data_IF_147530891210
#
_entry.id   IF_147530891210
#
_cell.length_a   1.000
_cell.length_b   1.000
_cell.length_c   1.000
_cell.angle_alpha   90.00
_cell.angle_beta   90.00
_cell.angle_gamma   90.00
#
_symmetry.space_group_name_H-M   'P 1'
#
loop_
_entity.id
_entity.type
_entity.pdbx_description
1 polymer ?
#
# COMPACT_ATOMS: atom_id res chain seq x y z
N UNK A 1 -8.36 -10.84 8.20
CA UNK A 1 -7.03 -10.39 7.79
C UNK A 1 -6.78 -9.87 6.19
N UNK A 2 -6.79 -8.75 5.89
CA UNK A 2 -6.71 -8.39 4.36
C UNK A 2 -5.39 -9.05 3.62
N UNK A 3 -6.05 -9.96 2.61
CA UNK A 3 -4.86 -10.00 1.28
C UNK A 3 -4.87 -8.29 0.15
N UNK A 4 -4.44 -8.80 -0.55
CA UNK A 4 -4.10 -8.42 -1.76
C UNK A 4 -5.35 -7.42 -2.17
N UNK A 5 -6.16 -8.88 -2.66
CA UNK A 5 -7.29 -8.18 -3.35
C UNK A 5 -8.70 -7.29 -2.37
N UNK A 6 -8.05 -7.81 -1.08
CA UNK A 6 -9.17 -7.10 -0.39
C UNK A 6 -8.94 -5.98 -0.13
N UNK A 7 -7.85 -5.66 0.10
CA UNK A 7 -6.76 -4.05 -0.05
C UNK A 7 -6.91 -3.35 -1.48
N UNK A 8 -7.14 -3.60 -2.24
CA UNK A 8 -7.79 -3.18 -3.50
C UNK A 8 -9.66 -2.44 -3.03
N UNK A 9 -9.85 -3.26 -2.59
CA UNK A 9 -11.34 -3.40 -2.24
C UNK A 9 -11.62 -1.96 -1.22
N UNK A 10 -11.00 -2.07 -0.81
CA UNK A 10 -10.87 -0.75 0.61
C UNK A 10 -9.79 0.13 -0.12
N UNK A 11 -9.07 0.07 -0.67
CA UNK A 11 -8.85 1.36 -1.43
C UNK A 11 -9.94 1.73 -2.74
N UNK A 12 -10.42 0.96 -3.55
CA UNK A 12 -11.46 1.61 -4.22
C UNK A 12 -12.34 1.99 -3.55
N UNK A 13 -13.06 1.34 -2.34
CA UNK A 13 -13.86 1.85 -1.29
C UNK A 13 -13.89 3.44 -1.07
N UNK A 14 -12.22 3.77 0.15
CA UNK A 14 -12.28 4.63 0.22
C UNK A 14 -11.64 6.34 -0.32
N UNK A 15 -11.36 5.90 -1.71
CA UNK A 15 -10.64 6.47 -2.49
C UNK A 15 -11.81 7.31 -3.65
N UNK A 16 -12.65 6.09 -4.32
CA UNK A 16 -13.68 6.45 -5.09
C UNK A 16 -14.82 6.59 -4.69
N UNK A 17 -15.31 6.04 -3.32
CA UNK A 17 -16.30 6.23 -2.75
C UNK A 17 -16.64 7.41 -1.41
N UNK A 18 -17.76 6.74 -1.20
CA UNK A 18 -18.17 7.64 0.19
C UNK A 18 -18.14 6.70 1.44
N UNK A 19 -17.49 6.00 1.84
CA UNK A 19 -17.79 4.77 2.80
C UNK A 19 -18.42 5.52 4.44
N UNK A 20 -19.13 4.85 4.56
CA UNK A 20 -19.60 5.18 6.44
C UNK A 20 -18.84 5.18 7.11
N UNK A 21 -18.69 6.17 7.84
CA UNK A 21 -17.84 6.52 9.08
C UNK A 21 -17.90 4.87 9.72
N UNK A 22 -18.36 4.24 10.11
CA UNK A 22 -18.52 2.72 10.25
C UNK A 22 -17.69 1.89 10.32
N UNK A 23 -17.38 2.00 8.89
CA UNK A 23 -15.90 1.28 7.84
C UNK A 23 -15.14 1.38 8.20
N UNK A 24 -14.52 2.92 8.78
CA UNK A 24 -13.68 3.25 8.49
C UNK A 24 -12.45 3.04 9.90
N UNK A 25 -12.01 2.08 10.01
CA UNK A 25 -11.33 1.30 11.07
C UNK A 25 -9.83 1.56 10.92
N UNK A 26 -8.83 1.64 11.57
CA UNK A 26 -7.64 1.73 11.22
C UNK A 26 -7.27 0.89 10.25
N UNK A 27 -7.94 -0.63 10.40
CA UNK A 27 -7.51 -1.85 9.55
C UNK A 27 -7.68 -1.15 7.56
N UNK A 28 -8.84 -1.35 7.79
CA UNK A 28 -9.80 -0.75 6.92
C UNK A 28 -8.87 0.35 6.02
N UNK A 29 -8.73 1.68 7.01
CA UNK A 29 -7.45 2.85 6.04
C UNK A 29 -6.15 2.09 6.45
N UNK A 30 -5.94 1.76 7.12
CA UNK A 30 -4.27 1.21 6.25
C UNK A 30 -4.38 0.02 5.93
N UNK A 31 -5.27 -0.62 5.30
CA UNK A 31 -5.24 -1.63 3.81
C UNK A 31 -5.18 -0.53 2.95
N UNK A 32 -6.43 0.04 2.79
CA UNK A 32 -6.36 1.26 1.55
C UNK A 32 -5.10 1.77 1.38
N UNK A 33 -4.54 2.36 2.54
CA UNK A 33 -3.26 3.02 1.98
C UNK A 33 -1.74 2.41 1.92
N UNK A 34 -1.94 0.88 2.45
CA UNK A 34 -0.97 -0.07 1.84
C UNK A 34 -1.45 -0.31 0.11
N UNK A 35 -2.44 -0.17 0.04
CA UNK A 35 -2.39 -0.98 -1.38
C UNK A 35 -2.01 0.50 -2.46
N UNK A 36 -2.67 1.80 -2.26
CA UNK A 36 -2.65 2.69 -3.21
C UNK A 36 -0.76 3.09 -3.18
N UNK A 37 -0.05 3.07 -1.97
CA UNK A 37 0.95 3.73 -1.33
C UNK A 37 1.98 2.52 -2.11
N UNK A 38 1.64 0.84 -2.56
CA UNK A 38 2.41 0.25 -3.02
C UNK A 38 2.30 0.40 -4.35
N UNK A 39 1.25 0.41 -4.85
CA UNK A 39 0.90 0.93 -6.28
C UNK A 39 1.83 1.75 -6.91
N UNK A 40 1.73 3.44 -6.18
CA UNK A 40 2.72 4.42 -6.46
C UNK A 40 3.89 4.10 -6.15
N UNK A 41 4.54 3.48 -5.07
CA UNK A 41 5.68 2.93 -4.97
C UNK A 41 6.63 2.35 -6.16
N UNK A 42 5.41 0.90 -6.45
CA UNK A 42 5.84 0.23 -7.71
C UNK A 42 6.11 0.76 -9.15
N UNK A 43 5.30 2.18 -9.03
CA UNK A 43 5.30 3.00 -10.44
C UNK A 43 6.20 3.68 -10.61
N UNK A 44 6.68 4.18 -9.42
CA UNK A 44 8.37 4.99 -9.17
C UNK A 44 9.55 3.81 -9.48
N UNK A 45 9.56 3.04 -9.18
CA UNK A 45 10.59 1.73 -8.72
C UNK A 45 10.81 0.95 -10.66
N UNK A 46 9.69 0.89 -11.40
CA UNK A 46 9.70 0.81 -12.49
C UNK A 46 10.12 2.25 -13.23
N UNK A 47 9.88 3.42 -12.74
CA UNK A 47 10.36 4.21 -13.57
C UNK A 47 11.54 4.80 -13.52
N UNK A 48 12.40 4.41 -12.19
CA UNK A 48 13.60 4.23 -11.91
C UNK A 48 14.65 3.24 -12.59
N UNK A 49 14.32 2.43 -12.18
CA UNK A 49 14.47 0.46 -12.66
C UNK A 49 15.54 0.22 -11.50
N UNK A 50 15.52 0.60 -10.31
CA UNK A 50 16.34 1.04 -9.21
C UNK A 50 16.13 -0.68 -8.75
N UNK A 51 17.08 -1.64 -9.05
CA UNK A 51 17.38 -2.95 -8.12
C UNK A 51 17.54 -2.90 -6.72
N UNK A 52 17.23 -3.52 -5.48
CA UNK A 52 17.31 -3.47 -4.28
C UNK A 52 16.93 -4.48 -3.16
N UNK A 53 17.58 -5.00 -2.53
CA UNK A 53 17.41 -6.26 -1.77
C UNK A 53 16.44 -6.17 -1.01
N UNK A 54 15.45 -6.72 -0.79
CA UNK A 54 14.37 -7.55 -0.34
C UNK A 54 14.17 -6.21 1.37
N UNK A 55 14.91 -6.13 2.10
CA UNK A 55 15.42 -5.48 3.36
C UNK A 55 14.59 -3.50 2.85
N UNK A 56 15.66 -3.36 1.77
CA UNK A 56 15.73 -2.05 1.61
C UNK A 56 14.40 -1.93 0.81
N UNK A 57 14.04 -2.63 0.37
CA UNK A 57 12.72 -2.32 -1.11
C UNK A 57 11.34 -2.51 0.44
N UNK A 58 11.04 -3.04 1.56
CA UNK A 58 10.41 -2.94 2.38
C UNK A 58 10.59 -1.49 2.93
N UNK A 59 11.68 -0.82 3.15
CA UNK A 59 12.06 0.10 4.03
C UNK A 59 11.70 1.41 3.64
N UNK A 60 11.53 1.34 2.07
CA UNK A 60 11.14 2.26 1.13
C UNK A 60 9.48 2.18 1.13
N UNK A 61 9.25 0.75 0.88
CA UNK A 61 7.65 0.74 0.79
C UNK A 61 6.99 1.37 2.58
N UNK A 62 7.63 0.97 3.57
CA UNK A 62 6.87 1.30 4.58
C UNK A 62 6.90 3.19 4.59
N UNK A 63 7.55 3.46 4.52
CA UNK A 63 8.34 4.99 3.83
C UNK A 63 6.80 5.51 2.98
N UNK A 64 6.80 4.46 1.72
CA UNK A 64 5.84 5.65 1.40
C UNK A 64 3.98 5.20 1.75
N UNK A 65 3.74 3.77 2.00
CA UNK A 65 2.56 3.47 2.66
C UNK A 65 2.17 4.70 4.25
N UNK A 66 3.72 4.94 5.27
CA UNK A 66 3.27 5.61 5.82
C UNK A 66 2.35 7.04 5.57
N UNK A 67 3.40 7.41 4.17
CA UNK A 67 2.86 8.81 3.75
C UNK A 67 1.48 8.90 3.34
N UNK A 68 0.90 7.95 2.86
CA UNK A 68 -0.07 7.70 2.34
C UNK A 68 -1.36 7.86 3.43
N UNK A 69 -1.03 7.30 4.06
CA UNK A 69 -1.97 7.39 5.40
C UNK A 69 -1.83 8.75 5.86
N UNK A 70 -1.02 9.45 5.86
CA UNK A 70 -0.79 10.93 6.27
C UNK A 70 -2.04 11.76 5.10
N UNK A 71 -1.84 11.40 3.97
CA UNK A 71 -2.18 11.86 3.12
C UNK A 71 -3.66 12.35 2.96
N UNK A 72 -4.35 10.89 3.13
CA UNK A 72 -5.37 10.27 3.04
C UNK A 72 -6.27 10.81 4.44
N UNK A 73 -5.38 10.99 5.54
CA UNK A 73 -6.11 11.65 6.72
C UNK A 73 -6.54 12.71 6.22
N UNK A 74 -5.40 13.61 5.81
CA UNK A 74 -5.75 15.08 5.48
C UNK A 74 -6.72 15.37 4.40
N UNK A 75 -6.67 15.05 3.35
CA UNK A 75 -7.52 14.80 1.96
C UNK A 75 -8.90 14.64 2.33
N UNK A 76 -9.12 13.41 3.29
CA UNK A 76 -10.46 12.66 3.92
C UNK A 76 -11.06 13.21 4.86
N UNK A 77 -10.07 14.18 5.74
CA UNK A 77 -10.72 14.60 7.02
C UNK A 77 -10.71 13.84 8.14
N UNK A 78 -10.00 12.51 8.05
CA UNK A 78 -10.21 11.25 8.79
C UNK A 78 -9.65 11.75 10.55
N UNK A 79 -9.87 13.21 10.81
CA UNK A 79 -8.96 13.55 12.27
C UNK A 79 -9.69 12.65 13.14
N UNK A 80 -10.63 12.22 13.24
CA UNK A 80 -10.68 11.21 14.56
C UNK A 80 -9.67 9.45 14.17
N UNK A 81 -8.68 9.66 13.37
CA UNK A 81 -8.05 8.29 13.14
C UNK A 81 -6.89 8.41 14.09
N UNK A 82 -6.52 7.47 14.70
CA UNK A 82 -4.81 7.49 15.31
C UNK A 82 -4.17 6.97 13.96
N UNK A 83 -3.30 7.75 13.81
CA UNK A 83 -2.56 8.26 12.56
C UNK A 83 -1.43 6.92 12.63
N UNK A 84 -0.94 7.10 14.01
CA UNK A 84 0.17 6.21 13.88
C UNK A 84 -0.12 4.59 14.17
N UNK A 85 -1.65 4.18 14.45
CA UNK A 85 -2.02 3.03 14.44
C UNK A 85 -2.50 2.45 13.06
N UNK A 86 -3.08 3.47 12.03
CA UNK A 86 -3.40 2.98 10.45
C UNK A 86 -1.68 3.30 10.07
N UNK A 87 -1.12 3.52 10.58
CA UNK A 87 -0.27 3.90 9.67
C UNK A 87 0.97 1.33 10.08
N UNK A 88 0.77 1.74 10.77
CA UNK A 88 1.12 -0.07 12.07
C UNK A 88 0.48 -0.78 10.94
N UNK A 89 -0.96 -0.97 11.12
CA UNK A 89 -1.64 -1.37 10.02
C UNK A 89 -1.23 -1.69 8.24
N UNK A 90 -1.20 -0.33 7.61
CA UNK A 90 -0.54 -0.19 6.27
C UNK A 90 0.71 -0.73 6.17
N UNK A 91 1.36 -0.69 7.37
CA UNK A 91 3.22 -1.15 7.31
C UNK A 91 2.75 -2.85 7.28
N UNK A 92 2.14 -3.35 8.12
CA UNK A 92 1.85 -4.69 8.53
C UNK A 92 1.74 -5.61 6.82
N UNK A 93 0.46 -4.21 6.29
CA UNK A 93 -0.25 -4.97 5.65
C UNK A 93 0.25 -5.09 3.78
N UNK A 94 1.07 -3.77 3.59
CA UNK A 94 2.00 -3.68 3.05
C UNK A 94 3.15 -4.63 2.68
N UNK A 95 3.84 -5.16 3.60
CA UNK A 95 4.72 -6.12 3.77
C UNK A 95 3.94 -7.57 3.26
N UNK A 96 2.52 -7.62 3.93
CA UNK A 96 2.33 -9.12 3.39
C UNK A 96 2.19 -8.93 1.87
N UNK A 97 1.65 -8.00 1.08
CA UNK A 97 1.69 -8.35 -0.11
C UNK A 97 2.60 -8.07 -0.52
N UNK A 98 4.20 -7.60 -0.35
CA UNK A 98 5.05 -7.72 -1.26
C UNK A 98 5.69 -9.15 -1.01
N UNK A 99 5.73 -9.86 0.61
CA UNK A 99 6.10 -11.01 0.38
C UNK A 99 5.33 -11.92 0.07
N UNK A 100 3.86 -11.85 -0.22
CA UNK A 100 3.12 -12.29 -1.48
C UNK A 100 3.53 -12.46 -3.16
N UNK A 101 3.62 -11.19 -3.50
CA UNK A 101 4.51 -11.10 -4.76
C UNK A 101 5.54 -11.03 -5.14
N UNK A 102 6.93 -10.79 -4.11
CA UNK A 102 8.05 -10.69 -4.77
C UNK A 102 8.94 -11.69 -3.60
N UNK A 103 8.07 -12.40 -2.47
CA UNK A 103 8.82 -13.18 -1.30
C UNK A 103 9.77 -14.32 -2.13
N UNK A 104 9.55 -14.73 -3.00
CA UNK A 104 10.16 -16.12 -3.48
C UNK A 104 11.12 -15.66 -4.31
N UNK A 105 11.52 -13.99 -4.60
CA UNK A 105 12.82 -13.84 -5.29
C UNK A 105 13.82 -13.15 -4.89
N UNK A 106 15.09 -13.29 -5.52
CA UNK A 106 16.27 -12.99 -4.43
C UNK A 106 15.80 -11.85 -4.25
N UNK A 107 15.76 -11.24 -5.09
CA UNK A 107 15.77 -9.30 -4.41
C UNK A 107 14.68 -8.85 -5.20
N UNK A 108 14.14 -7.16 -5.32
CA UNK A 108 13.52 -6.86 -5.77
C UNK A 108 14.39 -6.41 -7.07
N UNK A 109 13.53 -6.50 -8.38
CA UNK A 109 14.11 -6.10 -9.69
C UNK A 109 13.19 -5.78 -10.38
N UNK A 110 12.48 -4.24 -10.64
CA UNK A 110 11.36 -4.17 -11.59
C UNK A 110 11.74 -4.44 -13.12
N UNK A 111 13.20 -4.82 -13.66
CA UNK A 111 13.23 -5.11 -14.54
C UNK A 111 13.49 -6.46 -15.15
N UNK A 112 13.04 -7.76 -13.93
CA UNK A 112 12.97 -9.26 -14.14
C UNK A 112 11.39 -9.57 -14.01
N UNK A 113 10.94 -8.77 -13.19
CA UNK A 113 9.63 -9.56 -12.88
C UNK A 113 8.56 -8.36 -12.71
N UNK A 114 7.25 -8.69 -13.21
CA UNK A 114 6.11 -7.88 -13.16
C UNK A 114 5.55 -7.63 -12.03
N UNK A 115 5.03 -6.24 -12.52
CA UNK A 115 4.36 -5.50 -11.42
C UNK A 115 2.97 -6.68 -10.80
N UNK A 116 2.01 -6.55 -9.67
CA UNK A 116 0.64 -7.52 -9.31
C UNK A 116 0.08 -6.84 -10.17
N UNK A 117 -0.75 -7.98 -11.04
CA UNK A 117 -1.68 -7.65 -11.56
C UNK A 117 -2.57 -6.70 -10.82
N UNK A 118 -2.98 -6.85 -9.45
CA UNK A 118 -3.90 -6.06 -8.99
C UNK A 118 -4.02 -4.69 -9.28
N UNK A 119 -2.73 -4.11 -9.91
CA UNK A 119 -2.48 -2.73 -10.38
C UNK A 119 -3.06 -2.29 -11.88
N UNK A 120 -3.29 -3.38 -12.05
CA UNK A 120 -3.60 -3.35 -13.50
C UNK A 120 -5.34 -2.01 -13.55
N UNK A 121 -5.51 -1.19 -14.52
CA UNK A 121 -6.71 -0.23 -14.57
C UNK A 121 -6.17 1.00 -13.83
N UNK A 122 -5.11 0.99 -13.13
CA UNK A 122 -4.40 2.56 -12.21
C UNK A 122 -3.55 3.34 -12.57
N UNK A 123 -3.48 3.06 -13.85
CA UNK A 123 -2.07 3.62 -15.46
C UNK A 123 -2.79 4.10 -16.81
#
# INVERSE_FOLDING_TARGET
MFGFGEAKEARDELYDGEPHESKLSHEFIGSAAAFEGMRLWEQNQRREGNVVDHGTAKELLAAAVGFEVDKLVETKGLDFVDREQAKRHARKQAERMYDEHYGDQDRYDPNQYGESEHFRGYY
#
